data_IF_130368290073
#
_entry.id   IF_130368290073
#
_cell.length_a   1.000
_cell.length_b   1.000
_cell.length_c   1.000
_cell.angle_alpha   90.00
_cell.angle_beta   90.00
_cell.angle_gamma   90.00
#
_symmetry.space_group_name_H-M   'P 1'
#
loop_
_entity.id
_entity.type
_entity.pdbx_description
1 polymer ?
#
# COMPACT_ATOMS: atom_id res chain seq x y z
N UNK A 1 -16.99 -54.85 -17.78
CA UNK A 1 -16.06 -53.47 -18.07
C UNK A 1 -16.96 -52.39 -17.15
N UNK A 2 -16.49 -51.95 -15.76
CA UNK A 2 -17.24 -50.67 -15.96
C UNK A 2 -15.84 -49.57 -15.38
N UNK A 3 -16.35 -48.89 -16.57
CA UNK A 3 -14.83 -47.33 -16.47
C UNK A 3 -15.38 -46.64 -15.74
N UNK A 4 -14.95 -46.14 -14.39
CA UNK A 4 -15.20 -45.37 -13.50
C UNK A 4 -14.09 -44.17 -13.99
N UNK A 5 -14.62 -43.23 -14.11
CA UNK A 5 -14.17 -41.67 -14.55
C UNK A 5 -13.78 -41.36 -13.82
N UNK A 6 -12.56 -40.66 -12.87
CA UNK A 6 -12.20 -40.08 -11.73
C UNK A 6 -12.15 -38.60 -12.51
N UNK A 7 -13.30 -37.88 -12.34
CA UNK A 7 -12.95 -36.68 -12.46
C UNK A 7 -11.80 -35.92 -11.61
N UNK A 8 -10.82 -35.14 -11.84
CA UNK A 8 -9.61 -34.37 -10.86
C UNK A 8 -10.21 -33.16 -10.97
N UNK A 9 -10.79 -32.85 -9.79
CA UNK A 9 -11.22 -31.52 -9.84
C UNK A 9 -9.89 -30.56 -9.59
N UNK A 10 -9.54 -29.84 -10.80
CA UNK A 10 -8.44 -28.72 -10.61
C UNK A 10 -8.85 -27.92 -9.85
N UNK A 11 -8.34 -27.44 -8.70
CA UNK A 11 -8.77 -26.62 -7.17
C UNK A 11 -7.65 -25.46 -7.78
N UNK A 12 -8.04 -24.01 -8.70
CA UNK A 12 -7.08 -23.19 -8.90
C UNK A 12 -7.30 -22.33 -7.96
N UNK A 13 -6.36 -22.16 -7.21
CA UNK A 13 -5.89 -21.70 -6.04
C UNK A 13 -5.26 -20.32 -6.70
N UNK A 14 -6.78 -19.44 -6.61
CA UNK A 14 -6.64 -17.87 -6.69
C UNK A 14 -5.82 -17.24 -5.55
N UNK A 15 -4.65 -17.11 -5.78
CA UNK A 15 -3.38 -16.81 -5.05
C UNK A 15 -3.56 -15.28 -5.53
N UNK A 16 -4.18 -14.87 -4.42
CA UNK A 16 -4.77 -13.02 -3.67
C UNK A 16 -3.30 -12.75 -3.78
N UNK A 17 -2.86 -11.44 -3.96
CA UNK A 17 -1.12 -10.93 -4.25
C UNK A 17 -1.62 -10.08 -3.10
N UNK A 18 -1.91 -11.48 -1.75
CA UNK A 18 -1.49 -10.55 -0.06
C UNK A 18 -0.48 -10.97 0.35
N UNK A 19 0.53 -11.52 -0.47
CA UNK A 19 1.69 -11.77 0.09
C UNK A 19 2.93 -10.57 0.98
N UNK A 20 3.72 -10.82 1.47
CA UNK A 20 5.24 -9.71 1.52
C UNK A 20 5.97 -10.00 0.57
N UNK A 21 6.47 -9.46 0.42
CA UNK A 21 7.93 -9.82 -0.45
C UNK A 21 8.99 -10.52 0.54
N UNK A 22 9.79 -11.21 0.03
CA UNK A 22 10.72 -11.88 0.76
C UNK A 22 11.48 -11.44 0.90
N UNK A 23 12.30 -11.11 2.51
CA UNK A 23 12.86 -10.88 3.48
C UNK A 23 12.51 -9.41 3.71
N UNK A 24 11.27 -8.88 3.67
CA UNK A 24 10.17 -7.62 4.19
C UNK A 24 9.61 -7.99 5.34
N UNK A 25 10.19 -7.92 6.10
CA UNK A 25 8.91 -7.80 7.55
C UNK A 25 8.10 -6.64 7.83
N UNK A 26 6.87 -6.69 7.93
CA UNK A 26 6.02 -5.93 8.53
C UNK A 26 6.04 -5.10 9.89
N UNK A 27 5.72 -3.90 9.96
CA UNK A 27 6.36 -3.31 11.27
C UNK A 27 5.49 -4.07 12.68
N UNK A 28 5.58 -4.25 13.90
CA UNK A 28 4.91 -5.21 14.94
C UNK A 28 4.72 -3.79 16.01
N UNK A 29 3.57 -3.99 16.96
CA UNK A 29 3.27 -3.10 17.25
C UNK A 29 1.97 -1.78 16.82
N UNK A 30 1.82 -2.37 15.80
CA UNK A 30 1.32 -1.29 14.56
C UNK A 30 -0.33 -1.27 15.19
N UNK A 31 -0.36 0.55 15.58
CA UNK A 31 -1.84 1.17 16.63
C UNK A 31 -2.53 1.57 15.12
N UNK A 32 -3.64 0.61 15.33
CA UNK A 32 -4.27 1.41 13.62
C UNK A 32 -5.40 2.85 14.27
N UNK A 33 -5.52 3.25 15.79
CA UNK A 33 -6.19 4.32 15.98
C UNK A 33 -5.57 5.57 15.05
N UNK A 34 -3.67 5.48 15.36
CA UNK A 34 -2.69 6.33 15.64
C UNK A 34 -2.83 6.30 13.82
N UNK A 35 -2.75 5.36 13.24
CA UNK A 35 -2.44 5.51 11.69
C UNK A 35 -3.85 6.14 10.62
N UNK A 36 -4.88 6.12 11.51
CA UNK A 36 -6.22 6.82 10.96
C UNK A 36 -5.38 8.26 9.97
N UNK A 37 -7.04 8.90 9.48
CA UNK A 37 -6.71 10.67 9.11
C UNK A 37 -5.63 10.64 7.61
N UNK A 38 -4.85 11.43 7.31
CA UNK A 38 -4.87 11.81 6.09
C UNK A 38 -3.08 11.48 6.30
N UNK A 39 -2.20 11.06 4.99
CA UNK A 39 -1.53 11.01 4.44
C UNK A 39 -1.03 11.63 3.33
N UNK A 40 0.07 11.80 3.28
CA UNK A 40 0.73 12.74 2.06
C UNK A 40 1.78 11.55 0.94
N UNK A 41 1.08 11.24 -0.09
CA UNK A 41 1.83 10.76 -1.07
C UNK A 41 3.07 11.14 -1.00
N UNK A 42 4.37 11.12 -1.00
CA UNK A 42 5.96 12.13 -0.67
C UNK A 42 6.69 11.60 -1.90
N UNK A 43 6.46 9.76 -2.14
CA UNK A 43 7.62 9.41 -3.41
C UNK A 43 6.70 7.74 -3.47
N UNK A 44 6.87 7.57 -4.94
CA UNK A 44 6.12 6.11 -5.24
C UNK A 44 7.33 5.69 -6.30
N UNK A 45 7.29 4.18 -6.56
CA UNK A 45 7.62 3.65 -7.56
C UNK A 45 6.43 3.77 -8.68
N UNK A 46 6.40 4.03 -10.22
CA UNK A 46 5.13 4.23 -11.09
C UNK A 46 4.38 2.98 -10.72
N UNK A 47 3.04 3.25 -11.04
CA UNK A 47 2.39 2.16 -11.02
C UNK A 47 0.86 2.79 -11.98
N UNK A 48 0.12 1.67 -12.57
CA UNK A 48 -1.10 2.19 -13.42
C UNK A 48 -1.72 3.00 -13.00
N UNK A 49 -2.56 2.69 -11.89
CA UNK A 49 -3.92 2.97 -10.82
C UNK A 49 -3.23 4.66 -10.35
N UNK A 50 -2.15 5.11 -10.32
CA UNK A 50 -1.85 6.29 -10.16
C UNK A 50 -1.00 7.21 -10.91
N UNK A 51 -0.63 6.81 -11.92
CA UNK A 51 0.07 7.05 -13.15
C UNK A 51 -0.04 8.65 -13.98
N UNK A 52 0.39 9.63 -13.73
CA UNK A 52 0.03 10.95 -13.90
C UNK A 52 -0.45 11.85 -12.89
N UNK A 53 -0.88 11.19 -12.08
CA UNK A 53 -1.46 11.84 -10.54
C UNK A 53 0.28 13.01 -9.77
N UNK A 54 -0.48 13.84 -9.26
CA UNK A 54 0.18 14.96 -8.27
C UNK A 54 -0.85 15.16 -7.20
N UNK A 55 0.10 15.59 -6.12
CA UNK A 55 -0.98 16.24 -4.88
C UNK A 55 -1.76 15.02 -4.36
N UNK A 56 -1.01 13.57 -3.81
CA UNK A 56 -1.84 12.26 -4.10
C UNK A 56 -1.89 12.61 -2.10
N UNK A 57 -3.26 11.79 -2.04
CA UNK A 57 -3.71 11.71 -0.45
C UNK A 57 -4.32 10.58 -0.33
N UNK A 58 -3.82 10.02 0.70
CA UNK A 58 -4.76 8.93 1.07
C UNK A 58 -5.60 9.02 2.48
N UNK A 59 -6.52 9.04 2.69
CA UNK A 59 -7.20 9.25 3.73
C UNK A 59 -7.99 7.94 4.61
N UNK A 60 -7.80 7.49 6.21
CA UNK A 60 -7.96 6.50 6.36
C UNK A 60 -8.87 6.77 7.17
N UNK A 61 -10.03 5.72 7.32
CA UNK A 61 -11.15 6.21 8.88
C UNK A 61 -11.43 4.37 8.72
N UNK A 62 -12.47 4.72 10.35
CA UNK A 62 -12.86 3.33 10.31
C UNK A 62 -14.52 3.44 10.07
N UNK A 63 -14.30 2.09 9.35
CA UNK A 63 -16.50 1.58 8.87
C UNK A 63 -16.77 0.67 10.46
N UNK A 64 -17.71 0.65 10.76
CA UNK A 64 -18.71 0.33 11.49
C UNK A 64 -17.98 -1.02 11.99
N UNK A 65 -18.21 -1.62 11.00
CA UNK A 65 -18.12 -3.32 10.73
C UNK A 65 -16.14 -3.56 11.17
N UNK A 66 -15.48 -2.61 11.88
CA UNK A 66 -13.88 -2.24 12.28
C UNK A 66 -12.78 -2.54 11.31
N UNK A 67 -13.33 -2.68 9.79
CA UNK A 67 -12.74 -2.18 8.87
C UNK A 67 -11.99 -1.13 8.64
N UNK A 68 -11.01 -0.77 7.84
CA UNK A 68 -10.84 0.94 7.11
C UNK A 68 -11.08 0.86 5.90
N UNK A 69 -11.60 2.19 6.25
CA UNK A 69 -12.38 2.79 4.85
C UNK A 69 -10.64 3.79 4.45
N UNK A 70 -10.90 3.52 2.78
CA UNK A 70 -9.99 4.14 1.93
C UNK A 70 -10.02 5.13 1.19
N UNK A 71 -9.87 6.25 1.35
CA UNK A 71 -10.55 7.16 0.00
C UNK A 71 -9.03 7.97 -0.01
N UNK A 72 -8.50 7.02 -1.61
CA UNK A 72 -7.01 7.94 -2.24
C UNK A 72 -7.68 9.44 -3.33
N UNK A 73 -7.23 10.27 -3.38
CA UNK A 73 -7.24 11.33 -4.33
C UNK A 73 -6.34 11.79 -4.92
N UNK A 74 -6.27 12.03 -6.17
CA UNK A 74 -4.91 12.67 -6.81
C UNK A 74 -5.42 14.04 -7.66
N UNK A 75 -4.62 14.51 -8.09
CA UNK A 75 -4.81 15.47 -9.77
C UNK A 75 -4.29 15.29 -10.51
N UNK A 76 -5.03 14.75 -11.87
CA UNK A 76 -4.57 14.49 -12.75
C UNK A 76 -4.64 15.75 -14.04
N UNK A 77 -3.22 16.23 -14.06
CA UNK A 77 -2.37 17.42 -14.80
C UNK A 77 -3.42 17.57 -15.91
N UNK A 78 -3.42 16.50 -16.48
CA UNK A 78 -3.84 15.93 -18.18
C UNK A 78 -5.38 16.57 -18.77
N UNK A 79 -5.88 16.10 -17.32
CA UNK A 79 -7.14 16.10 -17.45
C UNK A 79 -7.52 17.22 -16.58
N UNK A 80 -6.89 17.89 -16.03
CA UNK A 80 -7.47 19.37 -15.11
C UNK A 80 -8.38 18.84 -14.06
N UNK A 81 -8.22 17.62 -13.24
CA UNK A 81 -9.69 17.32 -13.09
C UNK A 81 -8.73 16.72 -11.54
N UNK A 82 -9.50 16.69 -10.11
CA UNK A 82 -9.43 15.70 -9.29
C UNK A 82 -9.94 13.74 -9.55
N UNK A 83 -9.10 13.23 -9.15
CA UNK A 83 -9.48 11.95 -9.62
C UNK A 83 -9.75 11.33 -8.00
N UNK A 84 -10.62 10.23 -7.57
CA UNK A 84 -10.47 9.75 -6.25
C UNK A 84 -11.22 8.14 -6.71
N UNK A 85 -10.75 7.76 -5.45
CA UNK A 85 -10.69 5.87 -5.38
C UNK A 85 -11.47 5.80 -3.82
N UNK A 86 -12.43 5.19 -3.77
CA UNK A 86 -13.13 4.50 -2.35
C UNK A 86 -12.99 3.53 -2.23
N UNK A 87 -11.97 2.61 -1.28
CA UNK A 87 -11.73 1.73 -1.06
C UNK A 87 -11.72 0.90 0.15
N UNK A 88 -11.45 -0.31 0.51
CA UNK A 88 -11.63 -0.69 1.55
C UNK A 88 -10.36 -1.92 2.16
N UNK A 89 -9.57 -1.79 3.65
CA UNK A 89 -8.71 -2.40 4.15
C UNK A 89 -9.20 -3.46 5.26
N UNK A 90 -8.61 -4.50 5.21
CA UNK A 90 -8.24 -5.45 6.84
C UNK A 90 -7.16 -6.03 6.65
N UNK A 91 -6.94 -6.21 7.90
CA UNK A 91 -5.41 -6.55 8.27
C UNK A 91 -5.82 -7.98 7.64
N UNK A 92 -4.47 -8.86 7.83
CA UNK A 92 -4.71 -9.95 6.55
C UNK A 92 -4.38 -11.30 7.93
N UNK A 93 -3.62 -10.61 9.16
CA UNK A 93 -3.31 -11.69 10.13
C UNK A 93 -3.51 -10.64 11.52
N UNK A 94 -2.81 -10.64 12.24
CA UNK A 94 -3.00 -9.66 14.13
C UNK A 94 -3.25 -8.10 13.57
N UNK A 95 -4.00 -7.10 14.09
CA UNK A 95 -3.92 -6.41 14.10
C UNK A 95 -3.28 -5.11 14.71
N UNK A 96 -2.05 -5.46 15.11
CA UNK A 96 -0.39 -5.43 15.62
C UNK A 96 0.64 -5.06 14.81
N UNK A 97 0.12 -5.88 13.97
CA UNK A 97 1.19 -6.14 12.27
C UNK A 97 0.63 -5.40 11.20
N UNK A 98 1.20 -4.41 10.78
CA UNK A 98 1.16 -3.50 9.65
C UNK A 98 1.19 -4.16 8.12
N UNK A 99 0.57 -5.17 8.32
CA UNK A 99 0.72 -5.99 7.00
C UNK A 99 -1.15 -6.17 7.26
N UNK A 100 -1.69 -5.29 5.93
CA UNK A 100 -3.10 -5.16 5.45
C UNK A 100 -3.18 -5.53 4.21
N UNK A 101 -4.61 -5.38 3.58
CA UNK A 101 -5.20 -5.77 2.38
C UNK A 101 -6.10 -4.76 1.92
N UNK A 102 -5.54 -4.35 1.07
CA UNK A 102 -7.04 -3.21 0.35
C UNK A 102 -7.34 -3.89 -0.94
N UNK A 103 -8.45 -3.17 -0.78
CA UNK A 103 -9.34 -3.50 -2.09
C UNK A 103 -10.38 -2.29 -2.70
N UNK A 104 -10.04 -1.73 -3.96
CA UNK A 104 -10.90 -0.77 -4.87
C UNK A 104 -12.31 -1.00 -5.29
N UNK A 105 -11.91 -2.39 -6.05
CA UNK A 105 -12.73 -2.92 -6.73
C UNK A 105 -12.70 -4.59 -6.20
N UNK A 106 -14.11 -4.85 -5.34
CA UNK A 106 -14.18 -6.58 -4.74
C UNK A 106 -14.50 -7.22 -5.84
N UNK A 107 -14.17 -8.45 -5.67
CA UNK A 107 -13.49 -9.11 -4.62
C UNK A 107 -12.10 -9.06 -4.52
N UNK A 108 -11.27 -8.31 -5.35
CA UNK A 108 -10.27 -8.55 -5.51
C UNK A 108 -9.45 -7.84 -4.44
N UNK A 109 -8.39 -8.11 -4.16
CA UNK A 109 -7.26 -7.42 -2.85
C UNK A 109 -5.84 -7.24 -3.39
N UNK A 110 -5.40 -6.34 -2.70
CA UNK A 110 -3.86 -6.06 -3.26
C UNK A 110 -3.22 -5.91 -1.92
N UNK A 111 -1.91 -6.37 -1.73
CA UNK A 111 -1.35 -6.78 -0.21
C UNK A 111 -0.68 -5.01 0.14
N UNK A 112 -0.81 -4.33 1.52
CA UNK A 112 -0.54 -2.89 1.77
C UNK A 112 0.43 -3.40 3.47
N UNK A 113 1.72 -3.28 3.48
CA UNK A 113 2.90 -3.56 4.00
C UNK A 113 3.35 -2.46 4.29
N UNK A 114 3.13 -2.10 5.86
CA UNK A 114 3.69 -0.98 6.15
C UNK A 114 5.27 -1.64 7.22
N UNK A 115 6.55 -1.25 6.40
CA UNK A 115 8.08 -2.03 6.70
C UNK A 115 8.57 -0.88 7.70
N UNK A 116 8.55 0.46 7.14
CA UNK A 116 8.77 0.99 8.73
C UNK A 116 7.95 2.23 8.77
N UNK A 117 7.75 2.59 10.29
CA UNK A 117 6.93 3.08 10.96
C UNK A 117 7.87 3.92 11.64
N UNK A 118 7.87 5.29 11.73
CA UNK A 118 8.69 5.80 12.99
C UNK A 118 7.10 6.37 14.64
N UNK A 119 8.37 6.66 15.39
CA UNK A 119 7.32 6.10 16.15
C UNK A 119 6.53 7.59 16.88
N UNK A 120 6.33 8.78 16.03
CA UNK A 120 5.22 9.51 15.95
C UNK A 120 4.04 9.16 15.16
N UNK A 121 4.21 8.21 14.25
CA UNK A 121 3.57 7.81 13.04
C UNK A 121 3.11 9.64 12.19
N UNK A 122 4.51 9.63 11.91
CA UNK A 122 4.67 10.70 10.82
C UNK A 122 5.50 10.44 9.60
N UNK A 123 5.93 9.30 9.47
CA UNK A 123 6.44 8.65 7.87
C UNK A 123 6.08 7.36 8.07
N UNK A 124 5.56 6.89 7.41
CA UNK A 124 5.63 5.09 6.93
C UNK A 124 5.97 5.30 5.21
N UNK A 125 6.94 3.99 5.15
CA UNK A 125 7.16 3.18 4.04
C UNK A 125 6.72 2.08 4.12
N UNK A 126 5.79 2.14 3.11
CA UNK A 126 5.06 0.93 2.06
C UNK A 126 4.91 0.24 1.27
N UNK A 127 4.89 -1.27 1.07
CA UNK A 127 5.69 -1.80 -0.05
C UNK A 127 4.07 -3.28 -0.61
N UNK A 128 3.63 -3.51 -1.90
CA UNK A 128 2.97 -4.48 -1.87
C UNK A 128 3.28 -5.26 -1.80
N UNK A 129 2.37 -6.15 -2.22
CA UNK A 129 3.35 -7.93 -2.95
C UNK A 129 4.27 -8.07 -2.78
N UNK A 130 5.45 -7.61 -4.01
CA UNK A 130 6.36 -7.54 -4.32
C UNK A 130 7.21 -6.00 -4.36
N UNK A 131 8.43 -5.94 -4.92
CA UNK A 131 9.27 -4.82 -4.73
C UNK A 131 8.84 -4.07 -6.31
N UNK A 132 7.90 -4.19 -6.97
CA UNK A 132 7.52 -3.24 -7.96
C UNK A 132 6.54 -1.97 -7.68
N UNK A 133 6.07 -2.06 -5.89
CA UNK A 133 5.20 -1.01 -5.23
C UNK A 133 6.04 -0.79 -4.10
N UNK A 134 6.09 0.57 -4.02
CA UNK A 134 7.27 0.97 -3.27
C UNK A 134 6.57 2.65 -2.85
N UNK A 135 6.00 3.07 -1.42
CA UNK A 135 5.69 4.23 -0.88
C UNK A 135 6.14 4.91 0.06
N UNK A 136 6.38 6.03 0.05
CA UNK A 136 6.86 6.85 1.27
C UNK A 136 5.50 7.91 1.48
N UNK A 137 5.09 7.77 2.30
CA UNK A 137 3.59 8.72 3.16
C UNK A 137 4.33 9.36 4.19
N UNK A 138 3.87 10.51 4.32
CA UNK A 138 4.18 11.54 5.21
C UNK A 138 2.98 12.02 6.10
N UNK A 139 2.26 12.47 7.44
CA UNK A 139 1.37 13.39 7.38
C UNK A 139 1.55 15.20 7.46
N UNK A 140 2.66 15.23 6.60
CA UNK A 140 3.27 16.45 5.85
C UNK A 140 3.40 16.65 4.02
N UNK A 141 2.75 17.36 3.80
CA UNK A 141 3.08 17.66 1.73
C UNK A 141 4.42 17.74 1.71
N UNK A 142 5.46 17.93 2.68
CA UNK A 142 7.38 17.97 2.89
C UNK A 142 7.57 17.30 3.45
N UNK A 143 8.63 16.26 3.50
CA UNK A 143 9.75 15.66 4.18
C UNK A 143 11.17 16.58 3.88
N UNK A 144 12.07 16.44 5.41
CA UNK A 144 13.09 16.62 5.49
C UNK A 144 13.85 16.59 4.15
N UNK A 145 15.45 16.66 3.19
CA UNK A 145 15.95 15.89 2.32
C UNK A 145 16.43 14.71 3.12
N UNK A 146 17.25 14.63 4.56
CA UNK A 146 17.57 13.81 5.05
C UNK A 146 16.20 12.22 5.19
N UNK A 147 15.17 12.80 5.58
CA UNK A 147 13.87 12.20 5.96
C UNK A 147 13.98 11.29 4.12
N UNK A 148 14.27 11.94 3.22
CA UNK A 148 14.01 11.44 1.75
C UNK A 148 15.10 10.55 1.28
N UNK A 149 16.35 11.05 1.86
CA UNK A 149 17.68 10.07 1.70
C UNK A 149 17.45 8.76 2.62
N UNK A 150 16.60 9.11 3.89
CA UNK A 150 16.76 7.83 4.77
C UNK A 150 16.00 6.73 4.13
N UNK A 151 14.76 7.07 3.83
CA UNK A 151 13.73 5.88 2.76
C UNK A 151 14.91 5.48 1.72
N UNK A 152 15.47 6.36 0.83
CA UNK A 152 15.71 5.56 -0.27
C UNK A 152 17.03 4.59 0.04
N UNK A 153 17.67 5.15 0.64
CA UNK A 153 18.45 4.49 1.68
C UNK A 153 18.01 2.95 2.28
N UNK A 154 16.94 3.08 3.28
CA UNK A 154 16.00 1.94 3.44
C UNK A 154 15.56 1.49 2.32
N UNK A 155 15.33 1.82 1.26
CA UNK A 155 14.39 0.80 0.18
C UNK A 155 15.36 0.47 -0.73
N UNK A 156 16.50 0.81 -0.84
CA UNK A 156 17.78 0.02 -1.65
C UNK A 156 18.22 -1.05 -0.90
N UNK A 157 18.56 -1.02 0.62
CA UNK A 157 18.91 -2.00 1.48
C UNK A 157 17.45 -3.27 1.11
N UNK A 158 16.48 -2.97 1.01
CA UNK A 158 15.50 -4.16 1.25
C UNK A 158 15.50 -4.43 -0.50
N UNK A 159 16.26 -4.18 -1.01
CA UNK A 159 16.00 -4.34 -2.84
C UNK A 159 15.66 -3.96 -3.42
N UNK A 160 14.80 -2.73 -2.87
CA UNK A 160 14.10 -2.19 -4.37
C UNK A 160 14.80 -1.05 -5.50
N UNK A 161 14.43 -1.38 -6.15
CA UNK A 161 14.75 -0.50 -7.89
C UNK A 161 14.52 0.57 -7.69
N UNK A 162 15.28 1.78 -7.58
CA UNK A 162 14.50 3.24 -7.20
C UNK A 162 14.82 3.89 -8.83
N UNK A 163 15.05 2.90 -9.90
CA UNK A 163 15.63 4.18 -11.57
C UNK A 163 14.02 4.86 -11.65
N UNK A 164 13.38 4.50 -11.45
CA UNK A 164 11.93 4.62 -11.75
C UNK A 164 11.00 5.36 -10.59
N UNK A 165 11.86 5.94 -9.05
CA UNK A 165 11.41 6.66 -8.42
C UNK A 165 10.57 7.95 -8.57
N UNK A 166 9.17 7.82 -8.30
CA UNK A 166 8.90 9.30 -8.90
C UNK A 166 8.92 10.30 -7.26
N UNK A 167 9.07 11.47 -7.16
CA UNK A 167 8.59 12.80 -6.06
C UNK A 167 7.05 13.03 -6.56
N UNK A 168 6.47 13.29 -5.67
CA UNK A 168 5.11 13.35 -6.10
C UNK A 168 5.02 14.82 -5.59
N UNK A 169 4.79 15.89 -6.50
CA UNK A 169 4.22 17.26 -6.12
C UNK A 169 2.81 17.04 -5.64
N UNK A 170 3.60 17.83 -4.08
CA UNK A 170 1.99 18.22 -3.18
C UNK A 170 1.69 19.84 -3.74
#
# INVERSE_FOLDING_TARGET
>A
MKCVLVFTTALCLLSACTGVPQDIEPVTGFDQQRYLGTWYEIARLDHSFEEGLSRVTANYSLNDDGSIKVINRGYNAEEGQWQEADGRAVFVGDSDVGHLKVSFFGPFYASYVVFELDNQYSTAYITGYNRDYLWLMSRTPEVSEEALAAFKARAVAEGFDLTELILVAQ
#
